data_IF_053694455653
#
_entry.id   IF_053694455653
#
_cell.length_a   1.000
_cell.length_b   1.000
_cell.length_c   1.000
_cell.angle_alpha   90.00
_cell.angle_beta   90.00
_cell.angle_gamma   90.00
#
_symmetry.space_group_name_H-M   'P 1'
#
loop_
_entity.id
_entity.type
_entity.pdbx_description
1 polymer ?
#
# COMPACT_ATOMS: atom_id res chain seq x y z
N UNK A 1 10.53 2.93 20.70
CA UNK A 1 9.85 2.22 19.64
C UNK A 1 9.90 2.99 18.08
N UNK A 2 10.66 2.12 17.16
CA UNK A 2 10.33 2.73 15.82
C UNK A 2 8.79 2.35 15.49
N UNK A 3 8.76 3.06 14.61
CA UNK A 3 6.99 3.44 13.74
C UNK A 3 7.20 2.07 12.80
N UNK A 4 6.53 1.04 12.81
CA UNK A 4 5.77 0.18 12.14
C UNK A 4 4.87 0.78 10.78
N UNK A 5 5.38 0.47 9.68
CA UNK A 5 4.42 1.44 8.39
C UNK A 5 3.83 0.30 7.81
N UNK A 6 2.64 0.83 7.02
CA UNK A 6 1.88 -0.35 6.54
C UNK A 6 1.98 0.32 4.99
N UNK A 7 2.57 -0.34 3.92
CA UNK A 7 2.60 0.12 2.53
C UNK A 7 1.53 -0.47 1.79
N UNK A 8 0.83 0.74 1.06
CA UNK A 8 -0.29 -0.22 0.13
C UNK A 8 0.02 0.77 -1.28
N UNK A 9 -0.19 -0.42 -1.88
CA UNK A 9 0.23 -0.45 -3.63
C UNK A 9 -1.22 -0.17 -4.03
N UNK A 10 -1.44 1.11 -4.44
CA UNK A 10 -3.09 1.67 -5.12
C UNK A 10 -2.45 1.90 -6.22
N UNK A 11 -1.29 2.22 -6.98
CA UNK A 11 -1.14 2.95 -8.08
C UNK A 11 -2.12 2.25 -9.58
N UNK A 12 -2.94 0.84 -8.86
CA UNK A 12 -3.17 -0.18 -10.29
C UNK A 12 -4.69 0.27 -9.66
N UNK A 13 -5.39 0.64 -8.63
CA UNK A 13 -6.21 0.97 -8.22
C UNK A 13 -7.51 1.77 -9.22
N UNK A 14 -8.76 0.85 -9.73
CA UNK A 14 -9.38 1.54 -10.22
C UNK A 14 -9.24 1.30 -11.58
N UNK A 15 -8.06 1.23 -12.50
CA UNK A 15 -7.80 1.38 -13.78
C UNK A 15 -8.46 -0.15 -14.44
N UNK A 16 -8.96 -1.03 -13.96
CA UNK A 16 -9.72 -1.78 -14.43
C UNK A 16 -11.44 -1.14 -14.87
N UNK A 17 -11.77 -0.51 -13.73
CA UNK A 17 -13.14 0.42 -13.77
C UNK A 17 -13.46 1.70 -14.27
N UNK A 18 -12.75 2.08 -14.78
CA UNK A 18 -12.88 3.43 -15.16
C UNK A 18 -12.56 4.75 -14.32
N UNK A 19 -11.79 4.14 -13.33
CA UNK A 19 -11.56 5.01 -11.98
C UNK A 19 -11.95 4.64 -10.84
N UNK A 20 -11.32 5.08 -9.50
CA UNK A 20 -11.75 4.95 -8.01
C UNK A 20 -13.49 4.87 -7.75
N UNK A 21 -13.78 5.92 -8.10
CA UNK A 21 -15.32 5.98 -8.45
C UNK A 21 -16.05 4.58 -8.90
N UNK A 22 -15.71 4.12 -9.67
CA UNK A 22 -16.59 3.18 -10.51
C UNK A 22 -16.15 1.69 -9.47
N UNK A 23 -15.42 1.55 -8.38
CA UNK A 23 -15.09 0.59 -7.17
C UNK A 23 -16.00 0.71 -6.50
N UNK A 24 -17.06 -0.94 -6.99
CA UNK A 24 -18.86 -1.36 -6.37
C UNK A 24 -17.88 -1.53 -4.87
N UNK A 25 -19.19 -0.68 -3.86
CA UNK A 25 -19.16 -1.33 -2.44
C UNK A 25 -19.53 -3.05 -2.17
N UNK A 26 -18.95 -3.40 -1.35
CA UNK A 26 -19.00 -4.83 -1.29
C UNK A 26 -19.98 -5.02 0.32
N UNK A 27 -20.36 -4.04 0.66
CA UNK A 27 -21.57 -3.92 1.84
C UNK A 27 -22.49 -2.72 1.22
N UNK A 28 -23.31 -2.89 2.56
CA UNK A 28 -24.65 -1.59 2.19
C UNK A 28 -24.28 -0.72 2.62
N UNK A 29 -23.26 -0.52 4.15
CA UNK A 29 -22.50 1.20 4.00
C UNK A 29 -21.63 1.47 3.17
N UNK A 30 -21.17 1.22 1.88
CA UNK A 30 -20.60 1.40 0.96
C UNK A 30 -18.89 1.40 1.08
N UNK A 31 -18.59 0.18 1.84
CA UNK A 31 -17.55 -0.49 2.43
C UNK A 31 -17.17 -0.79 1.52
N UNK A 32 -15.29 -0.43 0.65
CA UNK A 32 -14.62 -1.31 -0.19
C UNK A 32 -13.45 -1.85 0.02
N UNK A 33 -12.95 -3.18 -0.56
CA UNK A 33 -11.95 -4.22 0.02
C UNK A 33 -10.95 -3.20 1.13
N UNK A 34 -10.49 -2.32 0.44
CA UNK A 34 -9.56 -1.90 1.32
C UNK A 34 -9.75 -1.36 2.35
N UNK A 35 -10.98 -0.94 3.18
CA UNK A 35 -11.59 -0.60 4.59
C UNK A 35 -11.47 -1.03 4.52
N UNK A 36 -11.69 -2.74 4.50
CA UNK A 36 -11.48 -4.26 5.47
C UNK A 36 -10.22 -4.13 5.56
N UNK A 37 -9.27 -4.16 5.06
CA UNK A 37 -7.65 -3.82 5.18
C UNK A 37 -7.11 -3.38 6.51
N UNK A 38 -7.86 -2.03 5.93
CA UNK A 38 -7.34 -0.47 6.64
C UNK A 38 -8.02 -1.14 8.47
N UNK A 39 -9.27 -1.27 8.71
CA UNK A 39 -10.03 -1.26 9.50
C UNK A 39 -9.09 -2.93 10.34
N UNK A 40 -8.73 -4.18 9.82
CA UNK A 40 -7.67 -4.94 10.85
C UNK A 40 -6.72 -4.47 10.78
N UNK A 41 -5.91 -3.64 9.92
CA UNK A 41 -4.30 -3.08 9.99
C UNK A 41 -4.49 -2.10 11.41
N UNK A 42 -5.64 -1.30 11.84
CA UNK A 42 -6.24 -0.54 13.72
C UNK A 42 -6.22 -1.35 14.45
N UNK A 43 -6.87 -2.25 13.96
CA UNK A 43 -7.47 -3.07 15.17
C UNK A 43 -5.73 -3.97 15.41
N UNK A 44 -4.36 -3.87 15.19
CA UNK A 44 -3.96 -4.95 15.08
C UNK A 44 -2.35 -4.07 15.69
N UNK A 45 -2.55 -2.68 14.81
CA UNK A 45 -1.55 -1.87 16.05
C UNK A 45 -1.04 -0.56 14.64
N UNK A 46 -1.37 -0.64 13.27
CA UNK A 46 -0.46 -0.08 12.63
C UNK A 46 -0.93 1.54 12.78
N UNK A 47 -0.37 2.44 12.99
CA UNK A 47 -0.58 4.05 12.96
C UNK A 47 -0.26 4.77 11.76
N UNK A 48 0.64 4.05 11.33
CA UNK A 48 1.72 4.71 10.08
C UNK A 48 1.11 4.31 8.33
N UNK A 49 0.85 4.62 7.39
CA UNK A 49 0.19 4.02 6.54
C UNK A 49 0.81 4.99 5.57
N UNK A 50 1.43 4.77 4.28
CA UNK A 50 1.58 4.76 2.95
C UNK A 50 1.46 4.42 1.89
N UNK A 51 0.19 5.43 1.16
CA UNK A 51 -0.43 4.83 -0.29
C UNK A 51 0.92 4.90 -1.14
N UNK A 52 0.76 4.42 -2.09
CA UNK A 52 1.22 4.29 -3.24
C UNK A 52 0.76 4.17 -4.65
N UNK A 53 0.43 5.33 -5.10
CA UNK A 53 -0.61 6.30 -5.78
C UNK A 53 -0.02 6.62 -7.45
N UNK A 54 -0.67 6.97 -8.14
CA UNK A 54 -0.28 7.59 -9.48
C UNK A 54 -0.67 9.05 -9.13
N UNK A 55 0.16 10.29 -9.46
CA UNK A 55 -0.11 11.20 -9.51
C UNK A 55 -1.55 12.09 -9.64
N UNK A 56 -1.84 11.64 -10.78
CA UNK A 56 -3.30 11.70 -11.50
C UNK A 56 -4.32 11.45 -10.49
N UNK A 57 -4.05 10.53 -10.28
CA UNK A 57 -5.66 9.64 -9.23
C UNK A 57 -5.43 10.58 -7.58
N UNK A 58 -4.74 11.11 -7.15
CA UNK A 58 -4.47 12.05 -5.99
C UNK A 58 -5.67 12.18 -6.01
N UNK A 59 -6.23 13.13 -6.19
CA UNK A 59 -7.44 14.09 -5.68
C UNK A 59 -8.80 12.89 -5.74
N UNK A 60 -8.83 12.28 -6.32
CA UNK A 60 -9.58 11.41 -5.95
C UNK A 60 -9.60 10.72 -5.14
N UNK A 61 -8.46 9.79 -5.44
CA UNK A 61 -7.96 9.02 -3.84
C UNK A 61 -8.41 9.44 -2.70
N UNK A 62 -7.88 10.87 -2.36
CA UNK A 62 -7.72 11.59 -1.00
C UNK A 62 -8.94 11.45 -1.17
N UNK A 63 -10.52 11.80 -2.00
CA UNK A 63 -11.90 12.09 -1.63
C UNK A 63 -12.66 10.59 -1.36
N UNK A 64 -11.85 9.42 -1.98
CA UNK A 64 -12.40 8.41 -1.95
C UNK A 64 -12.07 7.10 -0.76
N UNK A 65 -11.32 7.58 -0.52
CA UNK A 65 -10.22 6.83 0.61
C UNK A 65 -9.07 7.73 1.60
N UNK A 66 -8.10 8.57 0.99
CA UNK A 66 -7.48 9.43 2.00
C UNK A 66 -7.98 10.36 3.02
N UNK A 67 -8.51 10.87 3.11
CA UNK A 67 -8.92 11.95 3.96
C UNK A 67 -9.91 11.72 4.91
N UNK A 68 -10.90 10.31 4.28
CA UNK A 68 -11.80 9.47 5.73
C UNK A 68 -10.22 8.36 6.55
N UNK A 69 -8.78 8.13 6.39
CA UNK A 69 -8.38 7.38 6.99
C UNK A 69 -7.10 8.56 7.57
N UNK A 70 -7.42 9.83 7.41
CA UNK A 70 -6.27 10.37 8.37
C UNK A 70 -7.12 10.49 9.78
N UNK A 71 -8.04 10.46 10.12
CA UNK A 71 -8.61 10.34 11.09
C UNK A 71 -7.77 9.31 12.02
N UNK A 72 -7.49 8.28 11.84
CA UNK A 72 -7.15 6.90 12.31
C UNK A 72 -5.86 6.44 11.63
N UNK A 73 -5.11 7.23 11.31
CA UNK A 73 -3.71 7.13 11.01
C UNK A 73 -2.95 8.18 10.54
N UNK A 74 -1.70 8.19 10.66
CA UNK A 74 -0.75 9.34 9.83
C UNK A 74 -0.87 8.61 8.47
N UNK A 75 -1.36 9.26 7.56
CA UNK A 75 -1.25 8.86 6.25
C UNK A 75 -0.36 9.74 5.49
N UNK A 76 0.56 8.76 4.52
CA UNK A 76 1.66 9.59 3.67
C UNK A 76 1.44 9.21 2.30
N UNK A 77 1.58 9.51 1.02
CA UNK A 77 0.92 9.71 -0.27
C UNK A 77 2.99 9.82 -0.85
N UNK A 78 3.02 7.93 -1.57
CA UNK A 78 4.28 8.02 -2.15
C UNK A 78 3.99 7.76 -3.82
N UNK A 79 4.01 8.48 -5.04
CA UNK A 79 3.87 8.43 -6.27
C UNK A 79 4.90 7.35 -6.80
N UNK A 80 4.69 6.62 -7.57
CA UNK A 80 4.75 5.77 -8.80
C UNK A 80 5.38 6.01 -9.81
N UNK A 81 6.35 7.26 -9.84
CA UNK A 81 6.10 8.59 -11.32
C UNK A 81 7.45 7.13 -12.36
N UNK A 82 7.42 7.00 -13.45
CA UNK A 82 8.16 6.77 -14.30
C UNK A 82 9.11 6.79 -14.92
N UNK A 83 9.99 8.13 -14.29
CA UNK A 83 10.86 8.44 -14.62
C UNK A 83 11.77 8.38 -13.08
N UNK A 84 11.13 8.30 -12.12
CA UNK A 84 11.39 7.81 -10.82
C UNK A 84 12.26 6.10 -10.95
N UNK A 85 13.43 6.06 -11.63
CA UNK A 85 14.15 5.06 -11.64
C UNK A 85 16.24 5.46 -11.01
N UNK A 86 16.35 4.37 -10.29
CA UNK A 86 17.95 4.34 -10.11
C UNK A 86 18.62 4.80 -10.83
N UNK A 87 19.69 5.55 -10.93
CA UNK A 87 20.91 6.03 -11.26
C UNK A 87 21.13 5.53 -12.35
N UNK A 88 21.44 6.34 -13.67
CA UNK A 88 21.81 5.69 -14.50
C UNK A 88 21.16 4.56 -15.76
N UNK A 89 19.48 4.78 -15.54
CA UNK A 89 18.90 4.03 -16.13
C UNK A 89 17.82 5.03 -16.54
N UNK A 90 17.38 5.17 -17.60
CA UNK A 90 16.22 5.68 -18.15
C UNK A 90 15.43 4.76 -18.40
N UNK A 91 13.74 5.61 -18.98
CA UNK A 91 12.29 4.50 -19.23
C UNK A 91 12.80 5.04 -20.88
N UNK A 92 12.62 3.69 -21.28
CA UNK A 92 12.24 3.91 -22.54
C UNK A 92 11.31 4.28 -23.02
N UNK A 93 11.58 4.93 -24.31
CA UNK A 93 10.79 5.72 -24.77
C UNK A 93 9.39 5.16 -25.03
N UNK A 94 8.20 6.25 -24.88
CA UNK A 94 6.82 5.65 -25.20
C UNK A 94 6.58 5.11 -24.12
N UNK A 95 7.03 4.57 -23.10
CA UNK A 95 6.71 3.79 -21.98
C UNK A 95 5.42 4.61 -21.15
N UNK A 96 3.93 4.18 -21.11
CA UNK A 96 3.28 4.36 -19.95
C UNK A 96 2.89 3.94 -18.99
N UNK A 97 3.25 2.33 -19.06
CA UNK A 97 2.48 1.60 -18.15
C UNK A 97 3.57 1.49 -16.91
N UNK A 98 2.88 1.90 -15.62
CA UNK A 98 3.72 1.86 -14.29
C UNK A 98 5.11 0.46 -14.34
N UNK A 99 6.00 1.18 -13.82
CA UNK A 99 7.01 -0.32 -13.70
C UNK A 99 6.55 -1.17 -12.11
N UNK A 100 7.22 -2.43 -11.67
CA UNK A 100 6.54 -3.26 -10.78
C UNK A 100 6.48 -2.68 -9.33
N UNK A 101 6.11 -4.18 -8.61
CA UNK A 101 5.87 -3.55 -7.47
C UNK A 101 6.85 -3.33 -6.75
N UNK A 102 8.11 -3.95 -7.19
CA UNK A 102 9.36 -3.59 -6.19
C UNK A 102 10.10 -2.28 -6.74
N UNK A 103 9.82 -1.28 -8.09
CA UNK A 103 9.85 0.23 -8.07
C UNK A 103 9.07 0.63 -7.46
N UNK A 104 7.62 0.82 -7.20
CA UNK A 104 6.97 0.64 -6.58
C UNK A 104 7.65 1.06 -4.72
N UNK A 105 7.92 0.10 -4.65
CA UNK A 105 8.46 0.09 -3.04
C UNK A 105 9.78 1.40 -2.57
N UNK A 106 10.59 0.74 -4.00
CA UNK A 106 11.89 2.10 -4.20
C UNK A 106 11.35 3.35 -3.80
N UNK A 107 10.35 3.50 -4.41
CA UNK A 107 9.79 4.77 -4.55
C UNK A 107 9.46 4.93 -2.86
N UNK A 108 9.35 4.77 -2.25
CA UNK A 108 9.29 4.55 -0.40
C UNK A 108 10.26 4.72 0.14
N UNK A 109 11.50 4.98 -0.37
CA UNK A 109 12.92 5.50 -0.23
C UNK A 109 12.94 6.86 0.34
N UNK A 110 13.42 7.05 1.47
CA UNK A 110 13.45 8.34 2.23
C UNK A 110 12.06 8.58 3.37
N UNK A 111 10.81 8.06 2.80
CA UNK A 111 9.58 7.89 3.63
C UNK A 111 9.39 6.78 4.37
N UNK A 112 9.65 6.10 4.48
CA UNK A 112 9.37 4.80 5.53
C UNK A 112 11.09 4.19 5.73
N UNK A 113 10.57 4.89 7.08
CA UNK A 113 12.32 4.71 7.73
C UNK A 113 11.77 3.43 8.92
N UNK A 114 12.64 2.24 8.95
CA UNK A 114 11.99 1.40 10.00
C UNK A 114 11.34 0.33 9.33
N UNK A 115 10.29 -1.05 10.19
CA UNK A 115 9.98 -1.91 10.21
C UNK A 115 8.88 -1.53 9.21
N UNK A 116 8.48 -2.28 8.38
CA UNK A 116 6.89 -2.19 7.28
C UNK A 116 6.70 -3.11 6.72
N UNK A 117 5.28 -3.47 6.55
CA UNK A 117 4.10 -4.64 5.68
C UNK A 117 4.20 -3.73 4.73
N UNK A 118 3.81 -4.38 3.84
CA UNK A 118 3.20 -4.05 2.12
C UNK A 118 2.38 -5.01 1.85
N UNK A 119 1.26 -4.68 1.46
CA UNK A 119 -0.06 -5.06 0.89
C UNK A 119 -0.55 -4.27 -0.60
N UNK A 120 -1.51 -5.35 -1.38
CA UNK A 120 -2.34 -5.08 -2.31
C UNK A 120 -3.55 -3.85 -1.99
N UNK A 121 -3.91 -3.05 -2.28
CA UNK A 121 -5.17 -2.16 -2.21
C UNK A 121 -6.31 -2.90 -2.63
N UNK A 122 -5.85 -4.00 -3.42
CA UNK A 122 -7.38 -4.45 -3.97
C UNK A 122 -7.58 -6.18 -3.17
N UNK A 123 -6.77 -6.32 -2.68
CA UNK A 123 -6.33 -8.14 -2.15
C UNK A 123 -7.30 -8.02 -0.37
N UNK A 124 -8.05 -8.81 -0.09
CA UNK A 124 -8.40 -9.19 0.97
C UNK A 124 -7.78 -10.23 1.52
N UNK A 125 -6.87 -10.18 2.92
CA UNK A 125 -5.82 -10.96 3.75
C UNK A 125 -6.67 -11.77 4.50
N UNK A 126 -7.82 -11.19 5.15
CA UNK A 126 -8.13 -11.79 6.30
C UNK A 126 -8.18 -11.31 7.48
N UNK A 127 -8.69 -11.01 8.87
CA UNK A 127 -8.71 -10.57 10.15
C UNK A 127 -7.49 -10.84 10.94
N UNK A 128 -6.46 -12.37 10.60
CA UNK A 128 -5.37 -12.25 11.19
C UNK A 128 -4.68 -11.73 10.92
N UNK A 129 -4.45 -11.93 9.38
CA UNK A 129 -2.98 -11.62 9.04
C UNK A 129 -2.23 -9.93 9.35
N UNK A 130 -2.98 -9.01 9.65
CA UNK A 130 -2.40 -7.90 10.17
C UNK A 130 -1.85 -7.84 11.16
N UNK A 131 -2.57 -8.62 12.78
CA UNK A 131 -2.06 -8.81 13.96
C UNK A 131 -0.80 -9.77 13.69
N UNK A 132 -0.72 -11.00 13.13
CA UNK A 132 0.21 -11.70 13.22
C UNK A 132 1.69 -10.96 12.26
N UNK A 133 1.51 -10.34 11.49
CA UNK A 133 3.12 -9.30 10.98
C UNK A 133 3.22 -8.37 11.47
N UNK A 134 2.10 -7.31 12.48
CA UNK A 134 2.35 -6.54 13.32
C UNK A 134 3.20 -7.16 14.56
N UNK A 135 2.78 -8.05 14.70
CA UNK A 135 3.98 -8.78 16.29
C UNK A 135 4.83 -8.99 15.39
N UNK A 136 4.98 -9.87 14.69
CA UNK A 136 5.97 -10.41 13.78
C UNK A 136 7.38 -9.10 13.65
N UNK A 137 6.93 -8.10 13.02
CA UNK A 137 8.08 -6.78 13.29
C UNK A 137 8.04 -6.14 14.01
N UNK A 138 6.70 -6.09 15.46
CA UNK A 138 7.29 -5.52 16.73
C UNK A 138 8.40 -6.32 17.21
N UNK A 139 8.33 -7.48 17.52
CA UNK A 139 9.60 -8.41 17.89
C UNK A 139 10.42 -8.47 17.24
N UNK A 140 11.01 -7.76 16.01
CA UNK A 140 12.65 -7.41 15.40
C UNK A 140 13.53 -6.37 16.14
N UNK A 141 14.13 -7.05 16.21
CA UNK A 141 15.31 -6.33 16.64
C UNK A 141 16.59 -6.25 15.46
N UNK A 142 16.72 -6.95 14.49
CA UNK A 142 17.85 -7.65 13.50
C UNK A 142 17.46 -6.74 12.56
N UNK A 143 17.89 -5.48 11.84
CA UNK A 143 17.48 -5.11 10.74
C UNK A 143 17.68 -5.94 9.35
N UNK A 144 18.43 -7.08 9.67
CA UNK A 144 18.84 -7.56 8.47
C UNK A 144 17.65 -8.47 8.17
N UNK A 145 16.84 -9.02 8.75
CA UNK A 145 16.06 -9.86 8.82
C UNK A 145 14.43 -9.90 8.03
N UNK A 146 14.25 -10.27 6.97
CA UNK A 146 13.19 -9.51 5.71
C UNK A 146 11.65 -10.10 6.27
N UNK A 147 10.70 -10.37 6.12
CA UNK A 147 9.83 -10.92 6.46
C UNK A 147 9.16 -11.74 5.66
N UNK A 148 8.44 -12.88 6.14
CA UNK A 148 7.78 -14.04 4.92
C UNK A 148 6.77 -13.32 4.06
N UNK A 149 6.48 -13.69 3.02
CA UNK A 149 5.30 -13.58 2.19
C UNK A 149 3.92 -14.09 2.53
N UNK A 150 3.03 -13.42 3.20
CA UNK A 150 1.60 -13.91 3.43
C UNK A 150 0.89 -14.65 2.52
N UNK A 151 1.37 -14.49 0.92
CA UNK A 151 0.74 -15.07 -0.24
C UNK A 151 1.60 -15.81 -0.76
N UNK A 152 0.80 -16.93 -0.90
CA UNK A 152 1.58 -18.44 -1.93
C UNK A 152 0.49 -17.92 -3.21
N UNK A 153 0.61 -17.38 -4.44
CA UNK A 153 0.30 -17.90 -5.31
C UNK A 153 0.37 -19.32 -6.17
N UNK A 154 -1.18 -19.87 -6.00
CA UNK A 154 -1.39 -20.76 -6.52
C UNK A 154 -0.05 -21.27 -7.81
N UNK A 155 0.85 -21.60 -7.74
CA UNK A 155 1.27 -22.15 -9.24
C UNK A 155 0.99 -22.09 -9.93
N UNK A 156 0.37 -21.92 -11.63
CA UNK A 156 -0.57 -22.70 -12.58
C UNK A 156 0.53 -23.93 -12.75
#
# INVERSE_FOLDING_TARGET
MEKITLVILAAGMGSRFGGLKQIEPIDPEGHIIIDFSLFDAWRAGFRDVVFIIKREMEEEFRECIGDRMEQYFHVSYVYQDLDRLPEGIEAPEGRTKPWGTGHALACCKGVVNGPFAVINADDFYGHTAFSEIYDFLAAQTDESKYACLLYTSPSP
#
